data_IF_641129417245
#
_entry.id   IF_641129417245
#
_cell.length_a   1.000
_cell.length_b   1.000
_cell.length_c   1.000
_cell.angle_alpha   90.00
_cell.angle_beta   90.00
_cell.angle_gamma   90.00
#
_symmetry.space_group_name_H-M   'P 1'
#
loop_
_entity.id
_entity.type
_entity.pdbx_description
1 polymer ?
#
# COMPACT_ATOMS: atom_id res chain seq x y z
N UNK A 1 31.30 -9.96 2.48
CA UNK A 1 30.44 -10.82 1.42
C UNK A 1 30.66 -10.79 0.24
N UNK A 2 30.77 -9.74 -0.85
CA UNK A 2 31.03 -9.58 -1.87
C UNK A 2 32.31 -9.95 -2.52
N UNK A 3 33.47 -9.68 -1.94
CA UNK A 3 34.42 -9.99 -2.29
C UNK A 3 34.88 -11.56 -2.75
N UNK A 4 33.66 -12.47 -1.88
CA UNK A 4 34.29 -13.82 -1.60
C UNK A 4 33.25 -14.19 -2.85
N UNK A 5 31.80 -14.00 -3.22
CA UNK A 5 31.66 -13.94 -4.63
C UNK A 5 32.41 -13.42 -5.78
N UNK A 6 33.29 -12.35 -5.88
CA UNK A 6 33.97 -12.14 -7.31
C UNK A 6 35.26 -12.86 -6.68
N UNK A 7 35.64 -13.58 -5.78
CA UNK A 7 37.01 -14.94 -6.13
C UNK A 7 35.95 -15.78 -6.46
N UNK A 8 34.49 -16.23 -6.30
CA UNK A 8 34.54 -18.06 -6.66
C UNK A 8 34.19 -16.99 -8.21
N UNK A 9 33.16 -16.79 -8.52
CA UNK A 9 33.30 -15.58 -10.19
C UNK A 9 34.29 -15.38 -10.74
N UNK A 10 35.64 -15.30 -10.31
CA UNK A 10 36.79 -14.90 -11.19
C UNK A 10 37.49 -16.74 -11.04
N UNK A 11 37.59 -17.37 -10.33
CA UNK A 11 37.74 -18.85 -10.48
C UNK A 11 36.72 -19.75 -10.94
N UNK A 12 36.09 -19.42 -11.22
CA UNK A 12 34.25 -20.24 -12.30
C UNK A 12 35.03 -19.32 -13.71
N UNK A 13 34.91 -18.61 -14.24
CA UNK A 13 35.24 -17.61 -15.69
C UNK A 13 35.49 -18.93 -16.19
N UNK A 14 34.88 -18.74 -17.55
CA UNK A 14 34.94 -19.63 -19.08
C UNK A 14 36.31 -19.37 -19.10
N UNK A 15 37.48 -20.66 -19.63
CA UNK A 15 38.66 -20.44 -19.85
C UNK A 15 38.91 -19.85 -21.33
N UNK A 16 39.87 -19.22 -21.46
CA UNK A 16 40.07 -18.77 -22.71
C UNK A 16 39.71 -19.76 -24.01
N UNK A 17 38.87 -19.35 -25.11
CA UNK A 17 38.65 -20.56 -25.71
C UNK A 17 39.75 -21.35 -26.30
N UNK A 18 39.33 -22.49 -26.08
CA UNK A 18 39.97 -23.90 -27.03
C UNK A 18 40.19 -23.61 -28.58
N UNK A 19 40.89 -23.16 -29.38
CA UNK A 19 41.15 -23.43 -30.76
C UNK A 19 41.53 -24.67 -31.22
N UNK A 20 40.36 -25.64 -31.32
CA UNK A 20 40.25 -26.64 -32.24
C UNK A 20 40.77 -26.50 -33.26
N UNK A 21 41.94 -26.90 -33.88
CA UNK A 21 41.89 -26.68 -35.87
C UNK A 21 40.59 -26.94 -36.75
N UNK A 22 40.18 -25.94 -37.37
CA UNK A 22 39.13 -26.20 -38.19
C UNK A 22 37.51 -25.63 -37.48
N UNK A 23 37.28 -25.16 -36.03
CA UNK A 23 36.80 -24.97 -35.57
C UNK A 23 36.46 -23.45 -35.42
N UNK A 24 35.22 -22.67 -34.98
CA UNK A 24 35.22 -21.37 -34.67
C UNK A 24 35.20 -21.58 -32.99
N UNK A 25 36.16 -20.74 -32.16
CA UNK A 25 36.39 -20.93 -31.11
C UNK A 25 35.21 -20.77 -30.05
N UNK A 26 35.24 -22.27 -29.53
CA UNK A 26 33.88 -22.18 -28.54
C UNK A 26 34.33 -21.82 -27.22
N UNK A 27 33.61 -20.78 -26.06
CA UNK A 27 34.32 -20.36 -25.08
C UNK A 27 33.12 -22.14 -23.94
N UNK A 28 34.50 -22.64 -23.62
CA UNK A 28 34.51 -23.69 -22.71
C UNK A 28 33.76 -23.09 -20.85
N UNK A 29 32.87 -23.03 -21.02
CA UNK A 29 32.44 -22.52 -19.47
C UNK A 29 32.64 -24.03 -18.46
N UNK A 30 33.81 -24.17 -17.86
CA UNK A 30 34.15 -25.23 -17.07
C UNK A 30 33.12 -25.08 -15.68
N UNK A 31 32.74 -24.02 -15.14
CA UNK A 31 31.74 -24.04 -14.38
C UNK A 31 30.44 -23.13 -14.56
N UNK A 32 29.85 -23.15 -15.26
CA UNK A 32 28.83 -22.04 -15.91
C UNK A 32 27.71 -21.62 -14.52
N UNK A 33 27.06 -22.55 -13.85
CA UNK A 33 26.45 -22.37 -12.68
C UNK A 33 27.01 -21.90 -11.45
N UNK A 34 28.14 -22.23 -11.18
CA UNK A 34 28.75 -21.51 -10.19
C UNK A 34 29.24 -19.94 -10.33
N UNK A 35 30.07 -20.06 -11.91
CA UNK A 35 30.05 -18.58 -12.10
C UNK A 35 28.66 -17.84 -12.01
N UNK A 36 27.57 -17.96 -12.74
CA UNK A 36 26.71 -17.21 -12.93
C UNK A 36 26.14 -16.90 -11.63
N UNK A 37 25.99 -17.73 -10.90
CA UNK A 37 25.27 -17.70 -9.16
C UNK A 37 26.61 -16.59 -8.37
N UNK A 38 27.66 -16.84 -8.51
CA UNK A 38 28.73 -16.10 -7.89
C UNK A 38 28.48 -14.55 -8.55
N UNK A 39 28.35 -14.38 -9.52
CA UNK A 39 27.57 -13.34 -10.48
C UNK A 39 26.65 -12.12 -10.20
N UNK A 40 25.42 -13.19 -10.00
CA UNK A 40 24.28 -12.86 -9.51
C UNK A 40 24.49 -12.55 -7.27
N UNK A 41 25.05 -12.98 -7.05
CA UNK A 41 25.14 -12.90 -5.47
C UNK A 41 25.91 -11.49 -5.14
N UNK A 42 27.04 -11.48 -6.07
CA UNK A 42 28.19 -10.69 -6.15
C UNK A 42 27.29 -8.93 -6.34
N UNK A 43 26.06 -9.36 -6.81
CA UNK A 43 25.00 -8.07 -7.60
C UNK A 43 24.37 -7.56 -6.32
N UNK A 44 24.14 -8.65 -5.94
CA UNK A 44 22.84 -8.76 -5.30
C UNK A 44 23.13 -8.14 -3.69
N UNK A 45 24.79 -8.55 -3.78
CA UNK A 45 25.25 -8.07 -2.14
C UNK A 45 25.30 -6.77 -2.52
N UNK A 46 25.79 -5.89 -3.46
CA UNK A 46 26.43 -4.64 -3.85
C UNK A 46 24.63 -3.55 -3.35
N UNK A 47 23.75 -4.16 -4.19
CA UNK A 47 22.06 -3.62 -4.24
C UNK A 47 21.91 -3.72 -2.76
N UNK A 48 21.90 -5.04 -2.18
CA UNK A 48 21.10 -5.15 -0.78
C UNK A 48 21.76 -3.79 0.24
N UNK A 49 23.01 -3.51 0.12
CA UNK A 49 23.66 -2.90 1.01
C UNK A 49 23.02 -1.48 0.52
N UNK A 50 23.21 -0.70 -0.63
CA UNK A 50 22.60 0.02 -0.73
C UNK A 50 21.31 0.41 -0.75
N UNK A 51 20.51 -0.60 -0.70
CA UNK A 51 19.51 -0.38 0.16
C UNK A 51 18.63 -0.61 1.50
N UNK A 52 19.80 -0.75 2.02
CA UNK A 52 19.88 -1.24 3.69
C UNK A 52 19.44 0.47 4.48
N UNK A 53 18.50 -0.22 5.30
CA UNK A 53 18.23 1.09 6.15
C UNK A 53 18.94 1.89 7.27
N UNK A 54 19.96 0.90 7.64
CA UNK A 54 20.99 1.46 8.01
C UNK A 54 22.22 2.14 7.30
N UNK A 55 21.74 2.55 6.38
CA UNK A 55 22.41 3.32 5.48
C UNK A 55 22.16 4.35 5.15
N UNK A 56 20.87 4.95 5.57
CA UNK A 56 20.25 6.11 5.19
C UNK A 56 20.31 7.02 6.22
N UNK A 57 20.95 7.98 5.67
CA UNK A 57 22.01 9.44 6.26
C UNK A 57 20.44 10.07 7.32
N UNK A 58 21.06 10.36 8.37
CA UNK A 58 20.07 11.26 9.38
C UNK A 58 19.72 12.92 8.81
N UNK A 59 18.46 12.88 8.49
CA UNK A 59 17.60 14.15 7.80
C UNK A 59 18.54 15.10 8.62
N UNK A 60 18.12 16.55 8.37
CA UNK A 60 18.62 17.95 9.21
C UNK A 60 17.79 17.70 10.25
N UNK A 61 18.66 18.32 11.30
CA UNK A 61 17.97 19.03 12.86
C UNK A 61 17.67 17.68 13.36
N UNK A 62 17.85 16.01 12.96
CA UNK A 62 18.13 15.31 13.69
C UNK A 62 19.09 14.78 13.88
N UNK A 63 19.61 13.86 15.53
CA UNK A 63 20.88 13.78 16.04
C UNK A 63 21.12 12.35 15.22
N UNK A 64 22.47 12.01 14.64
CA UNK A 64 23.03 11.05 14.12
C UNK A 64 23.25 9.93 14.96
N UNK A 65 23.37 9.75 16.57
CA UNK A 65 23.34 8.49 16.78
C UNK A 65 22.05 8.20 17.32
N UNK A 66 21.26 9.07 17.70
CA UNK A 66 19.58 8.38 17.78
C UNK A 66 19.02 7.82 16.50
N UNK A 67 18.92 8.62 15.39
CA UNK A 67 18.99 7.94 14.29
C UNK A 67 19.37 6.54 13.61
N UNK A 68 20.86 6.73 13.69
CA UNK A 68 21.45 4.78 13.41
C UNK A 68 20.89 4.00 14.68
N UNK A 69 20.29 4.30 15.83
CA UNK A 69 20.15 3.66 16.68
C UNK A 69 18.68 3.10 16.46
N UNK A 70 17.82 4.03 16.25
CA UNK A 70 16.40 4.12 15.18
C UNK A 70 16.32 2.70 13.85
N UNK A 71 17.14 3.41 12.74
CA UNK A 71 17.24 2.64 11.74
C UNK A 71 18.14 1.33 12.04
N UNK A 72 18.50 0.95 12.90
CA UNK A 72 19.26 -0.55 13.59
C UNK A 72 17.96 -1.68 14.06
N UNK A 73 17.03 -0.67 14.97
CA UNK A 73 16.14 -1.15 15.51
C UNK A 73 15.03 -1.42 14.37
N UNK A 74 14.90 -0.58 13.49
CA UNK A 74 13.62 -1.10 11.80
C UNK A 74 14.34 -2.26 11.51
N UNK A 75 15.60 -2.11 11.28
CA UNK A 75 16.39 -3.42 10.23
C UNK A 75 16.13 -4.52 10.83
N UNK A 76 16.19 -4.88 12.03
CA UNK A 76 15.72 -6.28 12.74
C UNK A 76 14.46 -6.77 12.00
N UNK A 77 13.36 -5.76 11.30
CA UNK A 77 12.40 -6.31 10.81
C UNK A 77 12.29 -6.33 9.52
N UNK A 78 12.52 -5.55 8.74
CA UNK A 78 13.04 -4.73 7.79
C UNK A 78 13.99 -4.63 7.59
N UNK A 79 15.18 -5.15 6.90
CA UNK A 79 16.51 -4.95 6.73
C UNK A 79 16.93 -3.82 5.85
N UNK A 80 16.00 -4.07 4.23
CA UNK A 80 16.26 -3.46 3.24
C UNK A 80 14.71 -2.53 2.83
N UNK A 81 14.71 -1.29 2.02
CA UNK A 81 14.03 -0.79 1.56
C UNK A 81 13.69 -0.80 0.47
N UNK A 82 12.89 -0.27 -0.28
CA UNK A 82 12.32 -0.71 -2.27
C UNK A 82 13.21 0.57 -3.00
N UNK A 83 12.85 0.46 -3.79
CA UNK A 83 13.39 1.24 -4.93
C UNK A 83 12.56 2.80 -4.91
N UNK A 84 11.56 2.74 -4.37
CA UNK A 84 10.60 3.88 -4.55
C UNK A 84 10.56 4.53 -3.36
N UNK A 85 11.00 3.60 -1.99
CA UNK A 85 11.47 4.58 -0.43
C UNK A 85 12.79 5.43 -0.92
N UNK A 86 13.25 4.68 -1.33
CA UNK A 86 15.02 5.07 -1.85
C UNK A 86 14.84 6.39 -2.55
N UNK A 87 14.23 6.38 -3.43
CA UNK A 87 13.68 7.52 -4.42
C UNK A 87 13.45 8.74 -3.45
N UNK A 88 12.16 8.46 -3.02
CA UNK A 88 11.75 9.23 -1.73
C UNK A 88 12.45 10.30 -0.87
N UNK A 89 13.53 9.14 -0.07
CA UNK A 89 14.51 9.72 0.41
C UNK A 89 15.49 10.45 -0.31
N UNK A 90 15.81 10.11 -1.49
CA UNK A 90 17.06 11.02 -2.25
C UNK A 90 16.39 12.51 -2.45
N UNK A 91 14.90 12.40 -2.79
CA UNK A 91 14.33 13.77 -3.21
C UNK A 91 13.85 14.47 -1.76
N UNK A 92 14.51 14.14 -0.80
CA UNK A 92 14.49 14.82 0.03
C UNK A 92 12.86 14.75 1.10
N UNK A 93 12.25 13.02 1.07
CA UNK A 93 11.20 13.07 2.25
C UNK A 93 11.45 12.95 3.52
N UNK A 94 12.58 12.85 3.40
CA UNK A 94 12.75 13.01 5.10
C UNK A 94 13.06 14.41 5.95
N UNK A 95 13.36 15.33 4.61
CA UNK A 95 14.12 16.33 5.18
C UNK A 95 13.03 17.25 5.91
N UNK A 96 13.29 17.87 7.03
CA UNK A 96 12.18 18.96 7.52
C UNK A 96 11.83 20.01 6.64
N UNK A 97 10.72 20.60 7.06
CA UNK A 97 9.87 21.47 6.22
C UNK A 97 9.81 20.79 4.30
N UNK A 98 9.55 19.52 4.40
CA UNK A 98 8.95 19.11 3.33
C UNK A 98 7.72 18.29 3.30
N UNK A 99 6.46 18.30 2.73
CA UNK A 99 5.22 18.40 2.65
C UNK A 99 5.46 17.30 1.35
N UNK A 100 4.05 16.20 1.13
CA UNK A 100 4.60 15.22 0.16
C UNK A 100 3.32 14.67 -0.03
N UNK A 101 2.86 14.51 -1.26
CA UNK A 101 1.80 13.51 -1.83
C UNK A 101 1.51 11.98 -2.26
N UNK A 102 1.46 11.23 -1.73
CA UNK A 102 1.97 9.63 -2.00
C UNK A 102 1.37 9.00 -2.66
N UNK A 103 1.15 8.65 -3.64
CA UNK A 103 0.33 7.90 -4.43
C UNK A 103 0.53 6.32 -4.73
N UNK A 104 1.50 5.49 -4.11
CA UNK A 104 1.79 4.30 -4.18
C UNK A 104 1.36 3.67 -4.12
N UNK A 105 1.38 2.42 -5.11
CA UNK A 105 -0.63 1.51 -4.77
C UNK A 105 0.02 0.38 -3.68
N UNK A 106 -1.23 0.00 -3.39
CA UNK A 106 -1.39 -0.95 -2.19
C UNK A 106 -0.57 -2.05 -2.29
N UNK A 107 0.49 -1.93 -0.95
CA UNK A 107 1.40 -3.21 -1.03
C UNK A 107 2.84 -2.55 -1.24
N UNK A 108 2.74 -1.12 -1.66
CA UNK A 108 4.26 -0.79 -2.41
C UNK A 108 4.58 -0.19 -1.11
N UNK A 109 4.58 -0.11 0.11
CA UNK A 109 5.23 0.19 1.57
C UNK A 109 4.57 2.12 2.22
N UNK A 110 4.04 2.26 1.56
CA UNK A 110 3.29 3.79 2.30
C UNK A 110 3.13 3.74 3.78
N UNK A 111 3.24 2.34 4.46
CA UNK A 111 3.36 2.27 5.86
C UNK A 111 4.82 2.75 6.07
N UNK A 112 5.67 1.96 5.60
CA UNK A 112 7.29 2.31 5.79
C UNK A 112 7.61 3.75 5.51
N UNK A 113 7.25 4.21 4.41
CA UNK A 113 7.62 5.54 4.60
C UNK A 113 6.96 6.54 5.31
N UNK A 114 5.45 6.39 5.69
CA UNK A 114 4.96 6.98 6.85
C UNK A 114 5.92 6.73 8.17
N UNK A 115 6.21 5.27 8.71
CA UNK A 115 7.06 5.19 9.60
C UNK A 115 8.51 5.96 10.13
N UNK A 116 9.36 5.95 8.87
CA UNK A 116 10.58 6.62 8.77
C UNK A 116 10.27 7.74 9.01
N UNK A 117 9.57 9.11 8.09
CA UNK A 117 8.76 10.66 8.57
C UNK A 117 8.53 10.56 10.23
N UNK A 118 8.01 9.85 10.44
CA UNK A 118 7.40 9.72 12.24
C UNK A 118 8.94 9.75 12.58
N UNK A 119 9.54 8.71 12.42
CA UNK A 119 10.86 8.78 12.80
C UNK A 119 11.83 9.96 13.19
N UNK A 120 11.73 10.85 11.85
CA UNK A 120 12.68 11.90 11.63
C UNK A 120 12.20 12.82 12.55
N UNK A 121 10.55 12.96 12.91
CA UNK A 121 9.77 13.75 13.57
C UNK A 121 9.81 13.60 14.73
N UNK A 122 9.89 12.40 15.31
CA UNK A 122 9.96 12.49 16.84
C UNK A 122 11.40 12.93 17.50
N UNK A 123 12.60 12.22 16.44
CA UNK A 123 13.54 12.32 16.57
C UNK A 123 14.02 13.96 16.86
N UNK A 124 13.38 14.90 16.27
CA UNK A 124 12.89 16.75 16.08
C UNK A 124 12.42 16.72 17.51
N UNK A 125 12.21 15.60 18.52
CA UNK A 125 11.14 16.19 19.74
C UNK A 125 9.85 16.70 19.37
N UNK A 126 9.64 16.60 18.01
CA UNK A 126 8.00 17.02 17.66
C UNK A 126 7.27 15.30 17.53
N UNK A 127 6.01 16.39 17.70
CA UNK A 127 4.48 15.33 18.23
C UNK A 127 4.23 15.33 16.55
N UNK A 128 3.63 13.66 16.42
CA UNK A 128 2.66 13.26 14.85
C UNK A 128 1.27 13.07 15.43
N UNK A 129 0.64 13.64 14.53
CA UNK A 129 -0.73 13.42 13.82
C UNK A 129 -1.23 12.44 13.42
N UNK A 130 -1.73 11.38 13.11
CA UNK A 130 -2.11 10.73 12.27
C UNK A 130 -3.17 10.43 11.74
N UNK A 131 -4.09 10.39 10.65
CA UNK A 131 -5.66 10.58 10.56
C UNK A 131 -5.94 9.45 9.61
N UNK A 132 -6.65 8.39 10.50
CA UNK A 132 -7.08 7.20 9.96
C UNK A 132 -8.71 7.34 9.21
N UNK A 133 -8.77 6.86 8.25
CA UNK A 133 -10.17 7.30 7.48
C UNK A 133 -11.33 6.42 8.72
N UNK A 134 -11.44 5.33 8.75
CA UNK A 134 -12.36 5.07 9.79
C UNK A 134 -12.10 4.69 11.15
N UNK A 135 -12.76 4.11 12.91
CA UNK A 135 -13.10 4.57 14.03
C UNK A 135 -12.43 3.41 13.71
N UNK A 136 -12.90 2.11 12.82
CA UNK A 136 -11.88 0.71 13.23
C UNK A 136 -10.44 0.66 12.80
N UNK A 137 -10.20 1.80 11.73
CA UNK A 137 -8.49 2.18 11.40
C UNK A 137 -7.54 2.78 12.57
N UNK A 138 -8.58 3.42 12.94
CA UNK A 138 -8.00 4.75 14.46
C UNK A 138 -7.31 3.22 15.36
N UNK A 139 -7.60 2.22 15.84
CA UNK A 139 -7.25 1.25 16.77
C UNK A 139 -6.90 0.37 16.14
N UNK A 140 -6.32 0.05 15.15
CA UNK A 140 -5.54 -0.70 14.33
C UNK A 140 -4.07 -0.03 14.16
N UNK A 141 -4.40 1.06 13.36
CA UNK A 141 -3.37 2.30 13.39
C UNK A 141 -2.15 2.23 14.81
N UNK A 142 -3.24 2.33 15.52
CA UNK A 142 -2.34 3.06 17.19
C UNK A 142 -1.96 2.18 17.34
N UNK A 143 -2.41 0.78 17.29
CA UNK A 143 -1.67 -0.80 17.81
C UNK A 143 -0.79 -1.12 17.07
N UNK A 144 -0.60 -0.75 15.27
CA UNK A 144 0.38 -1.24 14.93
C UNK A 144 1.66 0.69 14.79
N UNK A 145 1.36 1.05 15.26
CA UNK A 145 2.39 2.20 15.68
C UNK A 145 3.16 2.07 17.15
N UNK A 146 2.18 1.75 18.40
CA UNK A 146 2.56 1.21 19.34
C UNK A 146 3.55 0.28 19.35
N UNK A 147 3.19 -0.90 18.16
CA UNK A 147 4.62 -1.75 18.33
C UNK A 147 5.29 -1.55 16.98
N UNK A 148 5.62 -0.30 16.86
CA UNK A 148 6.75 0.26 15.57
C UNK A 148 7.55 1.15 16.98
N UNK A 149 6.97 1.96 17.56
CA UNK A 149 7.26 2.91 18.26
C UNK A 149 7.24 2.37 20.53
N UNK A 150 7.87 1.55 20.55
CA UNK A 150 7.67 0.76 21.78
C UNK A 150 8.30 1.58 23.05
N UNK A 151 8.84 3.02 22.71
CA UNK A 151 9.07 3.81 23.92
C UNK A 151 7.92 4.98 23.70
N UNK A 152 7.16 5.33 22.79
CA UNK A 152 7.16 6.43 22.28
C UNK A 152 5.39 6.41 23.32
N UNK A 153 4.86 7.60 23.88
CA UNK A 153 3.32 7.20 23.42
C UNK A 153 2.65 7.50 22.20
N UNK A 154 1.47 6.42 22.43
CA UNK A 154 1.04 6.29 20.95
C UNK A 154 -0.92 6.12 21.89
N UNK A 155 -1.79 6.81 21.34
CA UNK A 155 -2.80 7.01 21.66
C UNK A 155 -4.01 6.88 20.42
N UNK A 156 -4.67 6.26 20.19
CA UNK A 156 -6.03 6.50 19.32
C UNK A 156 -7.28 6.82 20.07
N UNK A 157 -7.06 8.08 19.47
CA UNK A 157 -9.09 9.13 20.07
C UNK A 157 -10.00 8.66 18.64
N UNK A 158 -11.25 8.32 19.14
CA UNK A 158 -12.24 8.49 18.55
C UNK A 158 -12.98 10.07 18.75
N UNK A 159 -13.85 10.47 17.92
CA UNK A 159 -14.89 11.69 17.92
C UNK A 159 -15.52 11.61 19.52
N UNK A 160 -16.06 10.76 19.29
CA UNK A 160 -17.27 10.49 20.84
C UNK A 160 -16.36 10.74 22.17
N UNK A 161 -15.34 10.05 22.09
CA UNK A 161 -13.98 10.19 23.37
C UNK A 161 -13.60 11.44 23.50
N UNK A 162 -14.21 13.38 22.91
CA UNK A 162 -14.13 14.11 23.12
C UNK A 162 -14.99 14.77 23.86
N UNK A 163 -16.42 14.20 23.56
CA UNK A 163 -17.47 14.85 24.28
C UNK A 163 -17.69 13.92 25.78
N UNK A 164 -16.77 12.79 26.41
CA UNK A 164 -16.56 12.75 27.64
C UNK A 164 -15.79 13.47 28.87
N UNK A 165 -15.66 14.53 28.23
CA UNK A 165 -14.43 15.50 28.98
C UNK A 165 -13.68 15.05 28.56
N UNK A 166 -12.63 14.09 28.10
CA UNK A 166 -11.15 13.83 27.98
C UNK A 166 -10.45 14.90 26.97
N UNK A 167 -10.62 16.05 26.77
CA UNK A 167 -9.75 16.50 25.91
C UNK A 167 -8.12 16.03 26.72
N UNK A 168 -7.55 16.12 26.21
CA UNK A 168 -5.81 15.71 26.47
C UNK A 168 -5.46 16.91 27.31
N UNK A 169 -4.78 17.29 28.00
CA UNK A 169 -4.39 18.53 29.06
C UNK A 169 -2.92 18.43 27.67
N UNK A 170 -2.41 17.40 27.69
CA UNK A 170 -1.02 16.99 26.96
C UNK A 170 -1.34 16.40 25.69
N UNK A 171 -0.66 16.61 24.51
CA UNK A 171 -1.22 15.56 23.51
C UNK A 171 -0.12 14.61 23.69
N UNK A 172 -0.16 13.17 23.22
CA UNK A 172 0.79 12.51 23.14
C UNK A 172 1.42 12.52 21.80
N UNK A 173 2.76 11.98 22.11
CA UNK A 173 3.94 11.88 21.10
C UNK A 173 3.33 11.56 19.98
N UNK A 174 2.47 10.28 19.39
CA UNK A 174 1.60 10.10 18.21
C UNK A 174 0.35 9.96 18.57
N UNK A 175 -0.46 10.69 18.01
CA UNK A 175 -2.14 10.55 18.35
C UNK A 175 -2.65 10.08 16.95
N UNK A 176 -3.35 9.03 16.92
CA UNK A 176 -4.10 8.56 15.80
C UNK A 176 -5.74 9.07 15.86
N UNK A 177 -6.22 9.59 14.86
CA UNK A 177 -7.69 9.95 15.26
C UNK A 177 -8.41 10.04 13.31
N UNK A 178 -9.42 10.23 13.31
CA UNK A 178 -10.24 10.65 12.06
C UNK A 178 -9.92 11.81 11.41
N UNK A 179 -10.21 12.52 10.53
CA UNK A 179 -10.33 13.74 10.14
C UNK A 179 -11.49 14.99 11.26
N UNK A 180 -12.32 14.12 11.26
CA UNK A 180 -13.55 14.61 11.90
C UNK A 180 -13.23 14.80 13.07
N UNK A 181 -12.50 13.94 14.11
CA UNK A 181 -11.84 13.99 15.04
C UNK A 181 -10.79 15.05 15.44
N UNK A 182 -10.39 15.54 14.46
CA UNK A 182 -8.82 16.46 14.29
C UNK A 182 -9.71 17.83 14.37
N UNK A 183 -10.62 17.63 12.99
CA UNK A 183 -11.43 19.10 13.33
C UNK A 183 -12.25 19.64 14.09
N UNK A 184 -12.43 18.61 14.93
CA UNK A 184 -13.07 18.91 16.23
C UNK A 184 -12.15 19.62 17.36
N UNK A 185 -10.88 18.83 17.42
CA UNK A 185 -9.69 18.58 18.56
C UNK A 185 -9.66 19.90 18.75
N UNK A 186 -9.21 20.46 16.80
CA UNK A 186 -8.17 21.60 16.75
C UNK A 186 -8.84 22.93 17.06
N UNK A 187 -10.72 22.78 16.78
CA UNK A 187 -11.18 24.33 17.52
C UNK A 187 -11.19 24.51 18.82
N UNK A 188 -11.74 23.06 19.23
CA UNK A 188 -11.45 23.38 21.14
C UNK A 188 -10.57 23.18 21.68
N UNK A 189 -8.90 22.87 21.28
CA UNK A 189 -8.05 23.36 21.57
C UNK A 189 -6.99 23.62 20.98
N UNK A 190 -6.54 24.59 20.30
CA UNK A 190 -5.83 24.63 19.49
C UNK A 190 -4.73 24.95 20.06
N UNK A 191 -3.84 25.35 21.07
CA UNK A 191 -2.93 25.64 21.78
C UNK A 191 -2.25 24.18 22.02
N UNK A 192 -2.75 23.35 21.83
CA UNK A 192 -2.49 21.67 22.00
C UNK A 192 -1.69 21.45 20.82
N UNK A 193 -1.85 21.88 19.69
CA UNK A 193 -1.17 21.35 18.24
C UNK A 193 -0.03 22.43 18.32
N UNK A 194 0.75 23.10 18.92
CA UNK A 194 1.95 24.13 19.00
C UNK A 194 2.92 22.79 18.24
N UNK A 195 2.77 22.11 19.33
CA UNK A 195 4.16 20.75 19.18
C UNK A 195 4.26 20.23 18.24
N UNK A 196 2.91 19.86 17.23
CA UNK A 196 2.89 19.15 16.27
C UNK A 196 3.86 19.32 15.07
N UNK A 197 4.51 18.23 14.48
CA UNK A 197 5.88 18.93 13.07
C UNK A 197 5.37 18.01 12.36
N UNK A 198 4.39 17.08 12.14
CA UNK A 198 3.98 16.13 11.33
C UNK A 198 2.71 15.45 11.51
N UNK A 199 1.90 15.88 10.35
CA UNK A 199 0.73 15.54 10.24
C UNK A 199 0.38 14.60 8.97
N UNK A 200 0.43 13.05 9.31
CA UNK A 200 0.31 11.83 8.23
C UNK A 200 -1.55 11.77 7.82
N UNK A 201 -1.77 11.98 6.39
CA UNK A 201 -3.23 11.65 6.45
C UNK A 201 -2.99 10.27 5.53
N UNK A 202 -3.84 9.59 6.19
CA UNK A 202 -4.08 8.20 5.30
C UNK A 202 -5.08 7.92 4.52
N UNK A 203 -5.50 7.33 3.51
CA UNK A 203 -6.48 7.16 2.66
C UNK A 203 -6.58 8.43 2.27
N UNK A 204 -6.14 9.77 1.50
CA UNK A 204 -6.35 11.26 2.23
C UNK A 204 -7.08 11.33 0.50
N UNK A 205 -7.49 10.23 -0.11
CA UNK A 205 -8.57 10.47 -1.38
C UNK A 205 -9.94 10.30 -0.83
N UNK A 206 -10.32 10.86 0.68
CA UNK A 206 -11.45 11.22 1.30
C UNK A 206 -11.45 12.50 1.20
N UNK A 207 -10.59 13.36 0.85
CA UNK A 207 -10.90 14.57 0.79
C UNK A 207 -11.69 14.96 -0.90
N UNK A 208 -11.98 13.77 -1.77
CA UNK A 208 -12.78 14.17 -2.88
C UNK A 208 -14.35 13.65 -2.48
N UNK A 209 -15.24 14.19 -2.58
CA UNK A 209 -16.69 13.80 -2.47
C UNK A 209 -16.94 12.85 -3.61
N UNK A 210 -17.38 11.54 -2.83
CA UNK A 210 -17.85 10.94 -3.75
C UNK A 210 -19.86 10.82 -4.22
N UNK A 211 -19.94 11.77 -4.32
CA UNK A 211 -21.72 12.39 -4.18
C UNK A 211 -22.12 13.95 -3.94
N UNK A 212 -22.14 14.37 -4.53
CA UNK A 212 -22.83 15.79 -3.90
C UNK A 212 -23.17 16.27 -2.25
N UNK A 213 -22.15 17.23 -1.87
CA UNK A 213 -22.37 16.90 -0.19
C UNK A 213 -21.97 15.93 0.35
N UNK A 214 -21.27 15.57 0.54
CA UNK A 214 -20.72 14.66 0.86
C UNK A 214 -19.45 14.99 2.68
N UNK A 215 -20.45 15.05 3.43
CA UNK A 215 -20.37 16.02 4.07
C UNK A 215 -18.76 15.59 4.95
N UNK A 216 -18.16 13.53 5.08
CA UNK A 216 -16.54 13.50 4.97
C UNK A 216 -15.37 14.19 4.23
N UNK A 217 -16.04 14.31 3.02
CA UNK A 217 -14.57 15.17 2.12
C UNK A 217 -14.81 16.46 2.48
N UNK A 218 -15.73 17.30 2.47
CA UNK A 218 -15.52 18.63 3.67
C UNK A 218 -15.35 18.82 4.89
N UNK A 219 -15.68 17.53 5.57
CA UNK A 219 -15.01 18.01 6.87
C UNK A 219 -13.64 17.45 7.02
N UNK A 220 -13.05 16.69 5.95
CA UNK A 220 -11.50 15.88 5.87
C UNK A 220 -10.94 17.29 5.23
N UNK A 221 -11.38 18.21 4.25
CA UNK A 221 -11.04 19.19 3.86
C UNK A 221 -10.41 20.50 4.85
N UNK A 222 -11.53 20.45 5.59
CA UNK A 222 -11.45 21.39 6.26
C UNK A 222 -10.25 21.05 7.68
N UNK A 223 -10.57 19.86 7.98
CA UNK A 223 -9.58 19.37 8.52
C UNK A 223 -8.17 19.69 8.41
N UNK A 224 -7.37 19.96 7.44
CA UNK A 224 -6.43 20.10 6.63
C UNK A 224 -6.14 21.55 6.60
N UNK A 225 -7.12 22.12 6.26
CA UNK A 225 -7.24 23.37 6.29
C UNK A 225 -6.83 24.84 7.51
N UNK A 226 -7.71 23.70 8.37
CA UNK A 226 -7.93 24.20 10.07
C UNK A 226 -6.27 23.74 10.52
N UNK A 227 -5.65 22.69 10.25
CA UNK A 227 -4.73 22.00 10.75
C UNK A 227 -3.24 22.74 10.29
N UNK A 228 -3.44 23.62 9.24
CA UNK A 228 -2.11 24.37 8.85
C UNK A 228 -2.21 25.34 9.29
N UNK A 229 -3.20 26.11 10.15
CA UNK A 229 -3.37 27.27 10.80
C UNK A 229 -2.96 26.67 12.51
N UNK A 230 -3.61 25.51 12.96
CA UNK A 230 -3.35 25.40 14.22
C UNK A 230 -1.45 24.93 14.35
N UNK A 231 -1.09 24.15 13.31
CA UNK A 231 0.22 23.47 13.49
C UNK A 231 1.25 24.23 11.93
N UNK A 232 1.46 26.07 11.91
CA UNK A 232 2.09 26.37 10.34
C UNK A 232 3.29 25.68 10.65
N UNK A 233 4.36 25.28 11.23
CA UNK A 233 5.61 24.14 10.96
C UNK A 233 5.55 22.73 10.46
N UNK A 234 4.01 22.08 10.76
CA UNK A 234 3.96 21.04 10.35
C UNK A 234 4.26 20.68 9.07
N UNK A 235 4.98 19.51 8.68
CA UNK A 235 4.90 18.81 7.50
C UNK A 235 3.95 18.28 7.49
N UNK A 236 2.85 18.11 6.05
CA UNK A 236 1.93 17.05 5.53
C UNK A 236 2.29 16.13 4.69
N UNK A 237 1.92 14.81 4.97
CA UNK A 237 2.20 13.61 4.35
C UNK A 237 0.83 13.05 4.27
N UNK A 238 0.22 13.52 2.99
CA UNK A 238 -0.92 12.68 2.02
C UNK A 238 -0.45 11.17 1.63
N UNK A 239 -1.45 10.02 2.11
CA UNK A 239 -1.47 8.63 1.52
C UNK A 239 -2.42 8.32 1.12
N UNK A 240 -2.29 7.66 -0.51
CA UNK A 240 -3.17 7.06 -0.90
C UNK A 240 -3.34 6.68 -2.27
N UNK A 241 -3.46 4.68 -2.31
CA UNK A 241 -3.81 3.78 -3.11
C UNK A 241 -3.60 4.83 -4.58
N UNK A 242 -5.09 5.98 -4.49
CA UNK A 242 -5.69 6.04 -5.42
C UNK A 242 -5.75 7.44 -6.26
N UNK A 243 -4.86 8.11 -5.85
CA UNK A 243 -4.50 9.46 -5.64
C UNK A 243 -4.38 9.31 -7.32
N UNK A 244 -4.31 9.93 -8.10
CA UNK A 244 -3.97 10.10 -9.86
C UNK A 244 -2.98 11.22 -10.03
N UNK A 245 -3.14 12.52 -8.98
CA UNK A 245 -2.60 14.20 -9.51
C UNK A 245 -2.46 14.05 -8.32
N UNK A 246 -1.45 13.75 -8.17
CA UNK A 246 -0.14 13.24 -6.81
C UNK A 246 0.64 14.86 -7.21
N UNK A 247 1.01 15.13 -8.23
CA UNK A 247 1.30 16.36 -8.65
C UNK A 247 0.95 17.53 -8.12
N UNK A 248 -0.53 17.71 -8.74
CA UNK A 248 -1.30 18.59 -7.86
C UNK A 248 -1.49 18.89 -6.86
N UNK A 249 -1.43 17.85 -6.12
CA UNK A 249 -1.79 17.70 -4.86
C UNK A 249 -0.50 18.19 -4.26
N UNK A 250 0.24 17.56 -4.41
CA UNK A 250 1.81 18.50 -3.79
C UNK A 250 1.91 19.84 -4.10
N UNK A 251 1.82 20.35 -5.40
CA UNK A 251 1.68 21.58 -5.40
C UNK A 251 0.74 22.50 -4.69
N UNK A 252 -0.52 21.48 -4.40
CA UNK A 252 -1.17 22.58 -3.59
C UNK A 252 -1.10 22.18 -2.18
N UNK A 253 -0.57 21.57 -1.61
CA UNK A 253 0.48 21.52 -0.18
C UNK A 253 1.58 22.24 -0.24
N UNK A 254 2.03 22.26 -1.26
CA UNK A 254 3.13 23.78 -1.16
C UNK A 254 2.76 24.66 -0.75
N UNK A 255 1.55 25.49 -1.39
CA UNK A 255 0.90 26.33 -1.67
C UNK A 255 -0.37 26.67 0.03
N UNK A 256 -0.51 25.15 0.55
CA UNK A 256 -0.77 25.70 1.91
C UNK A 256 -0.19 25.77 2.97
N UNK A 257 1.38 25.34 2.87
CA UNK A 257 2.14 25.61 3.86
C UNK A 257 2.91 26.46 3.56
N UNK A 258 3.22 27.98 2.74
CA UNK A 258 3.47 28.55 2.48
C UNK A 258 4.78 28.43 1.50
N UNK A 259 5.06 27.50 1.17
CA UNK A 259 5.23 27.57 -0.30
C UNK A 259 7.23 27.96 0.11
N UNK A 260 7.81 27.93 -1.15
CA UNK A 260 8.79 28.88 -1.35
C UNK A 260 9.46 29.95 -0.45
N UNK A 261 8.33 30.64 -0.13
CA UNK A 261 8.26 32.29 0.85
C UNK A 261 8.48 31.26 2.17
N UNK A 262 8.22 30.41 2.46
CA UNK A 262 8.76 29.72 3.75
C UNK A 262 9.78 28.98 3.80
N UNK A 263 10.80 28.64 2.49
CA UNK A 263 11.74 27.81 2.42
C UNK A 263 11.17 26.34 2.21
N UNK A 264 9.74 25.99 2.81
CA UNK A 264 9.24 24.76 2.24
C UNK A 264 8.69 24.48 1.10
N UNK A 265 9.06 22.86 1.22
CA UNK A 265 9.05 21.83 -0.57
C UNK A 265 7.86 21.04 -0.26
N UNK A 266 7.28 20.89 -1.31
CA UNK A 266 6.47 19.44 -1.69
C UNK A 266 6.56 18.98 -2.57
N UNK A 267 6.83 17.73 -2.00
CA UNK A 267 7.17 16.64 -3.38
C UNK A 267 6.07 15.91 -3.85
N UNK A 268 5.84 15.27 -4.97
CA UNK A 268 4.83 13.94 -5.70
C UNK A 268 5.84 13.06 -5.66
N UNK A 269 4.89 11.79 -4.75
CA UNK A 269 5.65 10.39 -5.40
C UNK A 269 4.60 9.46 -5.86
N UNK A 270 4.85 9.21 -7.12
CA UNK A 270 3.96 8.45 -7.70
C UNK A 270 4.41 7.53 -8.15
N UNK A 271 5.39 6.44 -7.56
CA UNK A 271 6.01 5.33 -8.31
C UNK A 271 4.63 4.03 -8.29
N UNK A 272 4.76 3.52 -9.55
CA UNK A 272 4.04 2.44 -9.50
C UNK A 272 4.31 1.24 -9.23
N UNK A 273 6.16 1.28 -8.87
CA UNK A 273 6.69 0.01 -8.66
C UNK A 273 5.79 -0.88 -7.36
N UNK A 274 5.72 -2.31 -7.36
CA UNK A 274 5.12 -2.74 -6.14
C UNK A 274 6.25 -4.29 -5.99
N UNK A 275 6.27 -5.23 -4.94
CA UNK A 275 7.39 -6.22 -4.77
C UNK A 275 6.67 -7.22 -5.79
N UNK A 276 5.27 -7.51 -5.89
CA UNK A 276 4.34 -8.56 -6.34
C UNK A 276 4.39 -8.38 -7.57
N UNK A 277 4.52 -8.89 -8.56
CA UNK A 277 3.61 -9.03 -9.43
C UNK A 277 2.38 -9.72 -9.45
N UNK A 278 1.18 -8.61 -10.11
CA UNK A 278 -0.16 -8.80 -10.22
C UNK A 278 -0.74 -9.66 -11.51
N UNK A 279 -1.16 -10.32 -11.19
CA UNK A 279 -2.47 -11.40 -12.35
C UNK A 279 -3.26 -10.66 -12.16
N UNK A 280 -3.87 -9.99 -13.35
CA UNK A 280 -5.32 -9.45 -13.25
C UNK A 280 -6.26 -10.53 -14.06
N UNK A 281 -7.19 -10.83 -13.63
CA UNK A 281 -8.40 -11.67 -14.39
C UNK A 281 -9.71 -11.59 -13.79
N UNK A 282 -11.15 -12.22 -14.69
CA UNK A 282 -12.15 -12.71 -14.06
C UNK A 282 -12.19 -13.73 -13.81
N UNK A 283 -13.56 -13.58 -12.65
CA UNK A 283 -14.05 -15.08 -12.63
C UNK A 283 -15.28 -15.13 -13.77
N UNK A 284 -15.28 -16.32 -14.55
CA UNK A 284 -15.72 -16.57 -15.68
C UNK A 284 -16.88 -17.62 -15.86
N UNK A 285 -17.97 -18.25 -16.68
CA UNK A 285 -18.31 -19.45 -16.48
C UNK A 285 -18.76 -19.79 -18.26
N UNK A 286 -18.68 -20.82 -18.01
CA UNK A 286 -19.17 -21.65 -19.70
C UNK A 286 -20.87 -20.89 -20.19
N UNK A 287 -20.97 -20.44 -21.38
CA UNK A 287 -21.78 -19.95 -21.61
C UNK A 287 -23.31 -21.30 -21.54
N UNK A 288 -22.43 -22.47 -21.99
CA UNK A 288 -24.00 -23.25 -22.04
C UNK A 288 -24.28 -23.90 -20.15
N UNK A 289 -23.40 -23.84 -19.55
CA UNK A 289 -23.49 -23.79 -18.16
C UNK A 289 -24.82 -22.93 -17.61
N UNK A 290 -24.40 -22.17 -17.91
CA UNK A 290 -24.96 -20.88 -17.46
C UNK A 290 -26.48 -20.19 -17.94
N UNK A 291 -26.58 -20.85 -19.32
CA UNK A 291 -27.85 -21.05 -19.94
C UNK A 291 -28.76 -22.66 -19.72
N UNK A 292 -27.91 -23.18 -19.19
CA UNK A 292 -28.83 -24.90 -18.57
C UNK A 292 -29.31 -24.40 -16.79
N UNK A 293 -28.89 -23.22 -16.19
CA UNK A 293 -28.78 -22.80 -14.84
C UNK A 293 -29.97 -22.06 -14.78
N UNK A 294 -30.08 -20.81 -16.24
CA UNK A 294 -30.96 -20.40 -16.41
C UNK A 294 -32.35 -20.79 -16.80
N UNK A 295 -32.80 -22.02 -17.59
CA UNK A 295 -33.61 -22.87 -18.03
C UNK A 295 -34.07 -23.31 -16.89
N UNK A 296 -33.49 -24.06 -16.10
CA UNK A 296 -33.68 -24.69 -14.49
C UNK A 296 -34.28 -23.73 -13.70
N UNK A 297 -34.10 -22.73 -13.25
CA UNK A 297 -34.53 -21.31 -12.81
C UNK A 297 -36.08 -21.10 -13.63
N UNK A 298 -36.26 -20.84 -14.96
CA UNK A 298 -37.66 -20.46 -15.61
C UNK A 298 -38.51 -21.44 -15.69
N UNK A 299 -37.82 -23.18 -15.29
CA UNK A 299 -38.74 -24.16 -15.39
C UNK A 299 -39.57 -24.00 -14.29
N UNK A 300 -38.34 -23.78 -13.07
CA UNK A 300 -39.03 -23.47 -11.58
C UNK A 300 -39.99 -22.37 -11.25
N UNK A 301 -39.69 -21.24 -12.12
CA UNK A 301 -40.42 -20.25 -12.44
C UNK A 301 -41.95 -20.37 -12.52
N UNK A 302 -42.18 -21.18 -13.90
CA UNK A 302 -43.00 -21.14 -14.78
C UNK A 302 -44.15 -21.99 -13.43
N UNK A 303 -43.82 -23.38 -12.85
CA UNK A 303 -44.46 -23.68 -11.57
C UNK A 303 -44.22 -23.43 -10.01
N UNK A 304 -43.91 -22.15 -9.93
CA UNK A 304 -43.45 -21.42 -8.80
C UNK A 304 -45.19 -21.86 -8.06
N UNK A 305 -44.63 -21.78 -6.74
CA UNK A 305 -45.57 -22.21 -5.61
C UNK A 305 -45.64 -20.92 -4.33
N UNK A 306 -44.26 -20.81 -4.80
CA UNK A 306 -44.00 -19.32 -3.93
C UNK A 306 -43.52 -17.87 -4.09
N UNK A 307 -43.37 -17.28 -3.29
CA UNK A 307 -42.41 -15.34 -3.92
C UNK A 307 -41.48 -15.37 -4.68
N UNK A 308 -40.52 -16.15 -3.92
CA UNK A 308 -39.06 -16.56 -4.09
C UNK A 308 -38.22 -17.48 -4.43
N UNK A 309 -37.31 -17.70 -5.06
CA UNK A 309 -36.51 -18.89 -5.36
C UNK A 309 -36.28 -19.79 -4.15
N UNK A 310 -37.17 -21.27 -4.17
CA UNK A 310 -37.15 -21.80 -3.07
C UNK A 310 -35.73 -22.43 -2.68
N UNK A 311 -35.02 -23.03 -1.45
CA UNK A 311 -33.92 -22.69 -0.87
C UNK A 311 -33.36 -24.15 -1.81
N UNK A 312 -34.61 -25.18 -2.12
CA UNK A 312 -34.03 -26.61 -2.75
C UNK A 312 -33.65 -26.34 -4.20
N UNK A 313 -33.87 -25.53 -5.14
CA UNK A 313 -33.18 -24.89 -6.38
C UNK A 313 -32.56 -23.99 -5.87
N UNK A 314 -31.87 -23.17 -5.01
CA UNK A 314 -30.93 -22.67 -5.16
C UNK A 314 -29.58 -24.08 -4.63
N UNK A 315 -29.96 -24.56 -4.03
CA UNK A 315 -28.76 -25.72 -3.44
C UNK A 315 -28.13 -26.18 -4.72
N UNK A 316 -29.11 -26.39 -6.44
CA UNK A 316 -28.70 -26.76 -7.16
C UNK A 316 -28.76 -26.26 -8.18
N UNK A 317 -27.76 -25.13 -7.92
CA UNK A 317 -27.35 -23.89 -8.68
C UNK A 317 -25.69 -24.39 -9.36
N UNK A 318 -25.09 -25.12 -9.23
CA UNK A 318 -24.17 -25.19 -9.05
C UNK A 318 -23.29 -25.08 -10.44
N UNK A 319 -21.80 -24.28 -10.99
CA UNK A 319 -21.07 -24.01 -11.66
C UNK A 319 -19.68 -24.15 -11.49
N UNK A 320 -18.76 -24.45 -12.76
CA UNK A 320 -17.42 -24.59 -12.65
C UNK A 320 -17.00 -23.22 -13.08
N UNK A 321 -16.61 -22.60 -11.92
CA UNK A 321 -15.74 -21.74 -12.00
C UNK A 321 -14.26 -21.17 -12.65
N UNK A 322 -14.12 -20.47 -13.94
CA UNK A 322 -13.04 -20.57 -14.62
C UNK A 322 -12.64 -19.07 -14.07
N UNK A 323 -11.11 -19.07 -14.59
CA UNK A 323 -10.19 -18.09 -14.50
C UNK A 323 -10.07 -17.29 -16.06
N UNK A 324 -10.67 -16.42 -16.26
CA UNK A 324 -10.00 -15.65 -17.50
C UNK A 324 -8.39 -14.78 -16.87
N UNK A 325 -7.44 -15.06 -17.40
CA UNK A 325 -6.17 -14.08 -16.61
C UNK A 325 -6.12 -13.49 -18.37
N UNK A 326 -5.54 -12.11 -17.77
CA UNK A 326 -4.65 -11.38 -18.94
C UNK A 326 -3.33 -11.34 -18.90
N UNK A 327 -2.70 -12.01 -19.44
CA UNK A 327 -0.60 -12.09 -19.47
C UNK A 327 -0.39 -10.74 -19.87
N UNK A 328 -1.06 -9.11 -20.55
CA UNK A 328 -0.93 -8.17 -20.20
C UNK A 328 -1.44 -7.50 -18.76
N UNK A 329 -0.51 -6.39 -18.43
CA UNK A 329 -1.22 -5.20 -17.64
C UNK A 329 -2.69 -4.60 -17.61
N UNK A 330 -3.00 -4.38 -19.02
CA UNK A 330 -4.15 -3.93 -19.52
C UNK A 330 -5.44 -5.09 -19.88
N UNK A 331 -6.45 -4.87 -19.90
CA UNK A 331 -7.03 -5.18 -20.96
C UNK A 331 -7.66 -5.05 -22.03
N UNK A 332 -6.71 -4.20 -22.94
CA UNK A 332 -6.81 -3.36 -23.98
C UNK A 332 -6.57 -4.05 -25.42
N UNK A 333 -6.45 -5.50 -25.29
CA UNK A 333 -5.86 -6.54 -26.71
C UNK A 333 -7.08 -7.27 -26.86
N UNK A 334 -7.24 -7.64 -27.93
CA UNK A 334 -8.11 -8.72 -28.51
C UNK A 334 -7.83 -9.87 -28.91
N UNK A 335 -6.46 -10.07 -28.62
CA UNK A 335 -6.04 -11.09 -29.69
C UNK A 335 -5.83 -12.65 -28.55
N UNK A 336 -6.72 -13.24 -28.66
CA UNK A 336 -6.38 -14.80 -28.03
C UNK A 336 -4.84 -15.13 -27.15
N UNK A 337 -3.61 -15.19 -27.69
CA UNK A 337 -2.65 -15.34 -26.98
C UNK A 337 -2.07 -14.49 -25.84
N UNK A 338 -2.76 -13.33 -25.56
CA UNK A 338 -2.48 -12.66 -24.59
C UNK A 338 -3.83 -12.77 -23.67
N UNK A 339 -4.31 -14.13 -23.36
CA UNK A 339 -5.36 -14.55 -22.30
C UNK A 339 -5.40 -15.75 -22.13
N UNK A 340 -5.02 -15.76 -21.39
CA UNK A 340 -5.13 -17.83 -20.61
C UNK A 340 -6.65 -18.00 -19.63
N UNK A 341 -7.06 -19.12 -20.50
CA UNK A 341 -8.92 -19.82 -19.43
C UNK A 341 -7.98 -20.95 -18.52
N UNK A 342 -8.13 -20.41 -17.64
CA UNK A 342 -7.48 -22.13 -16.33
C UNK A 342 -8.57 -22.09 -15.30
N UNK A 343 -8.99 -23.79 -15.00
CA UNK A 343 -9.72 -23.93 -13.71
C UNK A 343 -9.66 -23.17 -12.83
N UNK A 344 -10.43 -22.68 -12.18
CA UNK A 344 -9.95 -21.54 -10.76
C UNK A 344 -10.22 -22.47 -9.54
N UNK A 345 -10.93 -23.30 -9.26
CA UNK A 345 -10.93 -24.39 -8.82
C UNK A 345 -11.26 -26.09 -9.50
N UNK A 346 -10.95 -26.91 -8.68
CA UNK A 346 -11.13 -28.53 -8.72
C UNK A 346 -12.77 -28.87 -8.72
N UNK A 347 -13.45 -28.15 -7.75
CA UNK A 347 -15.11 -28.06 -7.42
C UNK A 347 -15.87 -26.97 -8.41
N UNK A 348 -17.05 -27.78 -8.08
CA UNK A 348 -18.25 -26.79 -8.46
C UNK A 348 -18.58 -25.61 -7.20
N UNK A 349 -19.06 -24.55 -7.57
CA UNK A 349 -19.33 -23.65 -6.79
C UNK A 349 -20.99 -23.19 -6.69
N UNK A 350 -21.87 -23.16 -5.74
CA UNK A 350 -23.11 -22.89 -5.68
C UNK A 350 -23.08 -21.30 -6.50
N UNK A 351 -24.07 -21.21 -7.20
CA UNK A 351 -24.06 -20.22 -7.61
C UNK A 351 -25.61 -19.44 -6.77
N UNK A 352 -26.38 -18.61 -7.05
CA UNK A 352 -27.66 -18.34 -6.82
C UNK A 352 -28.95 -17.84 -7.55
N UNK A 353 -29.87 -17.55 -7.07
CA UNK A 353 -31.11 -16.73 -7.70
C UNK A 353 -31.65 -15.91 -6.58
N UNK A 354 -31.56 -14.70 -6.73
CA UNK A 354 -32.23 -13.73 -6.44
C UNK A 354 -33.14 -13.27 -6.36
N UNK A 355 -34.18 -12.33 -5.23
CA UNK A 355 -35.84 -12.54 -5.27
C UNK A 355 -36.18 -12.16 -6.78
N UNK A 356 -35.53 -11.85 -7.61
CA UNK A 356 -36.48 -11.46 -9.24
C UNK A 356 -36.09 -12.96 -10.09
N UNK A 357 -35.58 -14.24 -9.48
CA UNK A 357 -35.87 -15.19 -9.82
C UNK A 357 -34.42 -15.17 -11.08
N UNK A 358 -33.41 -14.29 -11.20
CA UNK A 358 -32.21 -14.12 -12.04
C UNK A 358 -30.87 -14.79 -11.53
N UNK A 359 -30.22 -15.24 -12.16
CA UNK A 359 -29.21 -16.16 -11.30
C UNK A 359 -28.20 -14.87 -11.21
N UNK A 360 -27.09 -15.52 -10.25
CA UNK A 360 -25.95 -14.34 -9.72
C UNK A 360 -24.97 -15.09 -9.11
N UNK A 361 -23.78 -15.00 -9.45
CA UNK A 361 -22.50 -15.80 -8.93
C UNK A 361 -22.46 -15.77 -7.44
N UNK A 362 -23.36 -15.30 -7.00
CA UNK A 362 -22.78 -15.37 -5.05
C UNK A 362 -21.62 -15.38 -4.88
N UNK A 363 -20.79 -14.31 -5.32
CA UNK A 363 -19.70 -13.39 -5.38
C UNK A 363 -19.03 -13.81 -4.00
N UNK A 364 -19.65 -13.55 -2.71
CA UNK A 364 -19.47 -13.72 -1.14
C UNK A 364 -19.14 -15.22 -1.10
N UNK A 365 -19.72 -16.11 -1.30
CA UNK A 365 -19.35 -17.38 -1.04
C UNK A 365 -18.36 -17.71 -2.25
N UNK A 366 -18.11 -17.63 -3.78
CA UNK A 366 -17.54 -17.74 -4.35
C UNK A 366 -15.77 -17.11 -4.08
N UNK A 367 -15.96 -16.27 -3.60
CA UNK A 367 -14.37 -15.21 -3.23
C UNK A 367 -13.85 -16.02 -1.99
N UNK A 368 -14.94 -16.45 -0.95
CA UNK A 368 -14.22 -17.86 0.16
C UNK A 368 -13.67 -19.07 -0.48
N UNK A 369 -14.44 -19.61 -1.50
CA UNK A 369 -13.53 -20.80 -1.87
C UNK A 369 -12.89 -21.00 -2.71
N UNK A 370 -12.27 -19.36 -2.93
CA UNK A 370 -11.05 -19.17 -4.37
C UNK A 370 -10.29 -18.96 -2.70
N UNK A 371 -10.25 -18.26 -1.33
CA UNK A 371 -9.33 -18.06 -0.63
C UNK A 371 -9.00 -19.42 0.42
N UNK A 372 -10.07 -19.79 0.26
CA UNK A 372 -9.55 -21.19 1.20
C UNK A 372 -9.15 -22.30 0.24
N UNK A 373 -8.52 -22.23 -1.62
CA UNK A 373 -7.80 -22.95 -1.82
C UNK A 373 -6.70 -22.11 -2.19
N UNK A 374 -6.50 -21.07 -1.48
CA UNK A 374 -5.25 -20.18 -1.88
C UNK A 374 -4.43 -20.46 -1.04
N UNK A 375 -4.98 -20.95 0.21
CA UNK A 375 -4.01 -21.64 1.96
C UNK A 375 -3.35 -22.56 1.56
#
# INVERSE_FOLDING_TARGET
>A
PAAIFRGVARSARPDDAIAIEGLTPMPIASFPGPFHLARLLETATSALLEAAVININPPDGVPADRWHHSMARIAKKRPYLWTNHLAAIRGGYLEPGTSCAVGFPTGAGKSTTAQLKIHAALLRNLKVVFLAPTHALVDQTARDLRAAFPNTNVKGQRAEEFEEGTLLEELPDILVMTPEACLYASHIEPDGFADVGLLIFDECHLIHPKTDGDRRAIDAMLCLIRFTRVAPEADLVLLSAMMKNTAEIAEWLGELTGGELKGRRSIPLDDVWKPTRQLRGCVVYQANEIERLNQKIGEAWRNKTTKFPPVGLKRDLHASPLGLFSLKQTWASMKRDDYALLSLLDHQVLLTANNYWSLTPNSGELASHIAASAS
#
